data_IF_669186812354
#
_entry.id   IF_669186812354
#
_cell.length_a   1.000
_cell.length_b   1.000
_cell.length_c   1.000
_cell.angle_alpha   90.00
_cell.angle_beta   90.00
_cell.angle_gamma   90.00
#
_symmetry.space_group_name_H-M   'P 1'
#
loop_
_entity.id
_entity.type
_entity.pdbx_description
1 polymer ?
#
# COMPACT_ATOMS: atom_id res chain seq x y z
N UNK A 1 -29.19 31.75 -16.66
CA UNK A 1 -28.20 31.35 -17.81
C UNK A 1 -26.91 30.65 -17.04
N UNK A 2 -26.85 29.77 -16.91
CA UNK A 2 -25.92 28.61 -16.25
C UNK A 2 -25.01 28.52 -17.06
N UNK A 3 -23.55 29.01 -17.56
CA UNK A 3 -22.20 28.40 -18.32
C UNK A 3 -22.39 26.51 -17.96
N UNK A 4 -22.70 26.20 -19.20
CA UNK A 4 -21.78 24.57 -19.25
C UNK A 4 -20.69 24.77 -19.19
N UNK A 5 -20.11 23.51 -18.79
CA UNK A 5 -19.44 22.59 -18.75
C UNK A 5 -17.59 22.66 -19.48
N UNK A 6 -16.93 22.95 -18.87
CA UNK A 6 -15.65 22.02 -19.37
C UNK A 6 -15.29 20.76 -18.45
N UNK A 7 -15.32 19.92 -19.24
CA UNK A 7 -14.94 18.63 -18.81
C UNK A 7 -13.27 18.03 -19.02
N UNK A 8 -12.74 18.70 -18.06
CA UNK A 8 -10.90 18.51 -18.18
C UNK A 8 -11.00 16.85 -18.20
N UNK A 9 -10.65 16.22 -19.52
CA UNK A 9 -9.83 15.28 -19.95
C UNK A 9 -8.65 15.05 -19.85
N UNK A 10 -8.55 14.32 -17.88
CA UNK A 10 -6.75 14.19 -17.71
C UNK A 10 -6.86 12.88 -18.65
N UNK A 11 -5.82 13.18 -19.83
CA UNK A 11 -5.11 11.98 -20.07
C UNK A 11 -4.90 10.83 -18.83
N UNK A 12 -5.27 9.39 -19.47
CA UNK A 12 -4.40 7.99 -18.26
C UNK A 12 -3.02 8.40 -18.31
N UNK A 13 -2.75 7.74 -17.04
CA UNK A 13 -1.55 7.87 -16.34
C UNK A 13 -0.49 6.82 -17.23
N UNK A 14 0.66 7.17 -17.93
CA UNK A 14 1.64 6.38 -19.11
C UNK A 14 2.17 5.70 -18.15
N UNK A 15 1.95 3.61 -18.26
CA UNK A 15 2.40 3.01 -17.56
C UNK A 15 3.68 2.49 -17.76
N UNK A 16 4.56 2.38 -17.34
CA UNK A 16 6.46 2.03 -18.26
C UNK A 16 6.89 0.78 -16.94
N UNK A 17 7.36 -0.11 -17.32
CA UNK A 17 8.20 -1.35 -16.84
C UNK A 17 9.83 -1.03 -16.37
N UNK A 18 10.16 -0.86 -15.02
CA UNK A 18 11.42 -0.43 -14.77
C UNK A 18 12.36 -0.83 -15.81
N UNK A 19 13.30 -0.57 -16.04
CA UNK A 19 14.20 -1.39 -16.81
C UNK A 19 15.38 -2.57 -15.92
N UNK A 20 14.99 -2.38 -14.87
CA UNK A 20 16.44 -3.81 -13.67
C UNK A 20 14.69 -4.76 -13.24
N UNK A 21 14.19 -3.89 -12.43
CA UNK A 21 13.18 -4.94 -11.98
C UNK A 21 12.07 -5.34 -12.46
N UNK A 22 11.54 -4.75 -13.54
CA UNK A 22 10.45 -4.59 -14.45
C UNK A 22 9.12 -4.21 -13.97
N UNK A 23 9.49 -3.69 -12.83
CA UNK A 23 7.80 -3.12 -11.95
C UNK A 23 7.61 -2.11 -12.66
N UNK A 24 5.98 -2.05 -12.89
CA UNK A 24 5.33 -0.93 -13.38
C UNK A 24 5.31 0.54 -12.29
N UNK A 25 5.33 1.58 -13.12
CA UNK A 25 5.81 2.95 -12.64
C UNK A 25 4.89 3.79 -13.69
N UNK A 26 4.47 4.55 -13.01
CA UNK A 26 3.74 5.62 -13.33
C UNK A 26 4.11 6.80 -13.80
N UNK A 27 4.16 6.80 -14.69
CA UNK A 27 5.15 8.23 -15.04
C UNK A 27 4.30 9.17 -15.18
N UNK A 28 4.77 10.83 -14.60
CA UNK A 28 4.40 11.80 -14.84
C UNK A 28 4.19 12.23 -16.44
N UNK A 29 3.19 13.17 -16.36
CA UNK A 29 3.23 13.76 -17.73
C UNK A 29 4.25 14.44 -18.06
N UNK A 30 5.24 13.95 -19.16
CA UNK A 30 6.32 14.56 -19.68
C UNK A 30 8.14 14.47 -19.11
N UNK A 31 7.81 13.38 -17.95
CA UNK A 31 9.26 12.81 -17.31
C UNK A 31 9.67 12.29 -18.42
N UNK A 32 10.96 12.01 -18.70
CA UNK A 32 12.06 11.70 -19.57
C UNK A 32 12.44 10.17 -18.90
N UNK A 33 12.69 10.45 -17.04
CA UNK A 33 13.13 9.46 -16.59
C UNK A 33 12.47 9.31 -15.58
N UNK A 34 12.59 7.96 -15.16
CA UNK A 34 11.89 7.69 -13.55
C UNK A 34 12.48 6.80 -13.07
N UNK A 35 12.97 6.87 -11.67
CA UNK A 35 13.88 6.29 -10.77
C UNK A 35 12.91 5.22 -10.08
N UNK A 36 13.25 3.96 -10.21
CA UNK A 36 12.11 2.72 -8.99
C UNK A 36 12.36 3.04 -7.88
N UNK A 37 11.16 2.70 -7.31
CA UNK A 37 11.47 2.61 -5.61
C UNK A 37 11.80 1.68 -5.33
N UNK A 38 11.71 0.49 -5.91
CA UNK A 38 11.67 -0.62 -5.48
C UNK A 38 13.86 -1.28 -5.50
N UNK A 39 14.15 -0.67 -7.03
CA UNK A 39 15.43 -1.10 -7.22
C UNK A 39 16.92 -0.04 -7.28
N UNK A 40 15.99 1.45 -7.24
CA UNK A 40 16.48 2.46 -7.69
C UNK A 40 17.13 2.61 -9.02
N UNK A 41 17.07 1.88 -9.75
CA UNK A 41 17.24 1.65 -10.84
C UNK A 41 16.38 3.13 -11.73
N UNK A 42 17.02 3.73 -12.83
CA UNK A 42 16.79 4.88 -13.40
C UNK A 42 16.36 4.31 -14.49
N UNK A 43 15.21 4.41 -15.19
CA UNK A 43 14.52 4.24 -16.42
C UNK A 43 14.36 5.51 -16.86
N UNK A 44 15.12 5.52 -18.59
CA UNK A 44 14.79 6.51 -19.33
C UNK A 44 14.14 6.24 -20.25
N UNK A 45 12.95 7.24 -21.06
CA UNK A 45 12.08 7.11 -21.66
C UNK A 45 11.87 8.02 -23.32
N UNK A 46 12.78 7.13 -24.06
CA UNK A 46 12.55 7.75 -25.72
C UNK A 46 11.66 8.51 -25.90
N UNK A 47 11.93 9.67 -26.12
CA UNK A 47 11.02 10.30 -27.16
C UNK A 47 10.49 9.95 -28.45
N UNK A 48 9.26 9.51 -28.74
CA UNK A 48 8.76 8.88 -30.18
C UNK A 48 9.44 10.04 -31.31
N UNK A 49 10.48 11.22 -30.53
CA UNK A 49 10.44 11.92 -32.09
C UNK A 49 11.77 11.87 -32.63
N UNK A 50 12.80 11.29 -32.06
CA UNK A 50 14.29 11.19 -32.48
C UNK A 50 14.43 9.80 -32.91
N UNK A 51 13.69 9.29 -34.60
CA UNK A 51 14.08 8.04 -35.26
C UNK A 51 14.88 8.99 -36.73
N UNK A 52 16.23 8.74 -36.48
CA UNK A 52 16.84 8.89 -38.07
C UNK A 52 16.37 8.30 -39.06
N UNK A 53 16.44 9.01 -40.50
CA UNK A 53 15.69 7.78 -41.41
C UNK A 53 16.55 6.92 -41.72
N UNK A 54 16.42 6.01 -42.83
CA UNK A 54 17.41 4.95 -43.14
C UNK A 54 18.12 4.87 -44.28
N UNK A 55 19.29 4.59 -44.51
CA UNK A 55 19.94 4.62 -45.53
C UNK A 55 19.29 4.04 -47.48
N UNK A 56 19.76 4.69 -47.98
CA UNK A 56 19.47 3.86 -49.46
C UNK A 56 20.20 3.34 -49.99
N UNK A 57 19.90 2.74 -51.00
CA UNK A 57 20.52 1.22 -51.08
C UNK A 57 21.50 1.60 -52.12
N UNK A 58 22.82 0.92 -52.50
CA UNK A 58 23.27 0.88 -53.65
C UNK A 58 24.71 0.26 -53.33
N UNK A 59 25.70 -1.00 -54.09
CA UNK A 59 25.53 -2.41 -54.16
C UNK A 59 26.76 -3.06 -53.68
N UNK A 60 26.62 -4.30 -53.42
CA UNK A 60 27.81 -5.10 -52.61
C UNK A 60 29.07 -4.92 -54.23
N UNK A 61 30.01 -5.54 -52.97
CA UNK A 61 30.95 -7.01 -52.83
C UNK A 61 31.35 -6.97 -51.80
N UNK A 62 32.02 -8.97 -51.75
CA UNK A 62 32.79 -9.44 -51.02
C UNK A 62 32.41 -9.70 -49.55
N UNK A 63 32.20 -10.98 -49.38
CA UNK A 63 32.46 -12.17 -48.64
C UNK A 63 33.74 -12.22 -47.54
N UNK A 64 33.26 -12.14 -46.38
CA UNK A 64 33.86 -12.53 -45.73
C UNK A 64 33.09 -12.94 -43.86
N UNK A 65 32.41 -14.06 -43.88
CA UNK A 65 31.39 -14.36 -42.96
C UNK A 65 32.10 -14.45 -41.02
N UNK A 66 31.69 -14.49 -40.51
CA UNK A 66 31.29 -14.37 -38.69
C UNK A 66 31.96 -15.65 -38.62
N UNK A 67 32.61 -15.68 -37.30
CA UNK A 67 32.78 -17.44 -36.94
C UNK A 67 31.47 -17.68 -35.85
N UNK A 68 31.36 -19.17 -35.85
CA UNK A 68 30.02 -19.68 -35.57
C UNK A 68 29.90 -18.94 -33.82
N UNK A 69 28.93 -18.90 -33.32
CA UNK A 69 28.86 -19.16 -31.81
C UNK A 69 29.23 -19.93 -31.23
N UNK A 70 30.27 -19.68 -29.79
CA UNK A 70 30.71 -20.68 -28.72
C UNK A 70 30.00 -20.86 -28.15
N UNK A 71 29.73 -21.97 -27.62
CA UNK A 71 28.64 -22.77 -26.20
C UNK A 71 28.87 -22.25 -25.41
N UNK A 72 27.78 -22.23 -24.50
CA UNK A 72 27.34 -21.88 -23.50
C UNK A 72 28.45 -22.62 -21.97
N UNK A 73 29.61 -21.35 -21.42
CA UNK A 73 29.93 -22.35 -20.21
C UNK A 73 29.70 -22.57 -19.23
N UNK A 74 29.84 -23.36 -18.43
CA UNK A 74 29.04 -24.11 -17.64
C UNK A 74 29.38 -23.35 -16.34
N UNK A 75 29.81 -22.38 -16.23
CA UNK A 75 30.45 -21.89 -14.69
C UNK A 75 29.60 -20.68 -14.49
N UNK A 76 27.71 -20.27 -15.18
CA UNK A 76 27.13 -19.29 -15.22
C UNK A 76 25.83 -19.84 -13.71
N UNK A 77 26.19 -20.59 -12.85
CA UNK A 77 25.52 -20.60 -11.39
C UNK A 77 26.00 -19.04 -10.64
N UNK A 78 24.75 -18.32 -10.85
CA UNK A 78 25.03 -17.29 -9.42
C UNK A 78 24.55 -18.64 -8.13
N UNK A 79 25.18 -18.02 -7.29
CA UNK A 79 24.81 -18.53 -5.95
C UNK A 79 23.22 -18.91 -6.29
N UNK A 80 22.92 -19.79 -5.09
CA UNK A 80 21.42 -20.05 -5.03
C UNK A 80 20.74 -19.17 -4.17
N UNK A 81 19.74 -17.58 -4.18
CA UNK A 81 19.33 -16.51 -3.39
C UNK A 81 19.07 -17.75 -2.16
N UNK A 82 18.96 -16.68 -0.79
CA UNK A 82 18.38 -17.24 0.35
C UNK A 82 17.62 -17.98 0.43
N UNK A 83 17.15 -19.18 0.90
CA UNK A 83 15.70 -19.94 0.45
C UNK A 83 14.68 -19.67 0.93
N UNK A 84 13.44 -19.92 0.46
CA UNK A 84 12.39 -19.39 0.45
C UNK A 84 12.27 -19.24 1.70
N UNK A 85 11.53 -18.29 2.22
CA UNK A 85 10.83 -18.72 4.16
C UNK A 85 9.90 -19.45 3.67
N UNK A 86 9.34 -20.71 4.69
CA UNK A 86 8.16 -21.45 4.84
C UNK A 86 6.66 -20.40 4.72
N UNK A 87 7.35 -19.55 4.85
CA UNK A 87 5.70 -18.23 4.78
C UNK A 87 6.20 -17.44 3.67
N UNK A 88 4.99 -16.85 3.11
CA UNK A 88 5.24 -15.63 2.02
C UNK A 88 5.60 -14.65 2.79
N UNK A 89 5.74 -13.06 1.93
CA UNK A 89 6.58 -12.02 2.07
C UNK A 89 5.89 -11.69 3.53
N UNK A 90 6.11 -10.37 4.20
CA UNK A 90 5.37 -10.10 5.29
C UNK A 90 5.79 -8.40 5.14
N UNK A 91 4.60 -7.67 5.06
CA UNK A 91 4.38 -6.14 4.93
C UNK A 91 3.62 -5.58 6.00
N UNK A 92 3.97 -4.45 6.83
CA UNK A 92 3.06 -3.82 7.55
C UNK A 92 3.01 -2.42 7.57
N UNK A 93 1.86 -1.73 7.56
CA UNK A 93 1.77 -0.06 7.85
C UNK A 93 1.36 -0.18 9.06
N UNK A 94 1.83 0.72 9.51
CA UNK A 94 1.52 1.24 11.38
C UNK A 94 1.63 2.75 10.73
N UNK A 95 0.57 3.03 11.52
CA UNK A 95 0.58 4.81 11.55
C UNK A 95 -0.27 4.66 13.18
N UNK A 96 0.71 5.99 13.71
CA UNK A 96 0.46 6.93 15.18
C UNK A 96 0.38 8.01 15.00
N UNK A 97 -0.54 8.80 15.23
CA UNK A 97 -1.31 9.89 15.03
C UNK A 97 -1.49 10.38 16.57
N UNK A 98 -0.98 11.57 16.80
CA UNK A 98 -0.48 12.40 18.51
C UNK A 98 -1.62 13.64 17.84
N UNK A 99 -1.62 14.28 16.93
CA UNK A 99 -1.99 15.54 16.51
C UNK A 99 -1.62 16.31 17.22
N UNK A 100 -0.22 16.54 17.46
CA UNK A 100 0.19 17.78 18.53
C UNK A 100 0.00 19.03 17.97
N UNK A 101 0.23 19.79 19.11
CA UNK A 101 -0.07 20.96 19.24
C UNK A 101 -0.93 21.64 18.56
N UNK A 102 -2.41 20.85 18.68
CA UNK A 102 -3.64 20.96 18.11
C UNK A 102 -4.57 20.78 19.12
N UNK A 103 -6.39 21.34 19.35
CA UNK A 103 -7.34 20.51 20.00
C UNK A 103 -7.35 19.87 20.14
N UNK A 104 -6.58 18.58 19.47
CA UNK A 104 -7.51 17.00 18.96
C UNK A 104 -5.92 16.33 19.82
N UNK A 105 -5.36 17.15 20.53
CA UNK A 105 -3.67 16.51 21.20
C UNK A 105 -4.07 14.74 21.42
N UNK A 106 -3.74 13.90 21.27
CA UNK A 106 -3.65 12.95 22.06
C UNK A 106 -1.81 12.22 22.57
N UNK A 107 -2.25 11.60 23.90
CA UNK A 107 -1.15 10.77 24.54
C UNK A 107 -0.87 9.47 23.79
N UNK A 108 0.21 8.68 23.76
CA UNK A 108 0.54 7.55 23.71
C UNK A 108 0.80 6.56 21.99
N UNK A 109 -0.05 7.43 20.96
CA UNK A 109 -0.38 6.59 20.23
C UNK A 109 0.60 6.38 19.05
N UNK A 110 1.48 7.46 18.98
CA UNK A 110 3.28 6.93 18.35
C UNK A 110 4.06 6.39 19.59
N UNK A 111 3.84 5.92 20.61
CA UNK A 111 4.27 5.35 21.20
C UNK A 111 3.64 3.36 20.99
N UNK A 112 2.42 3.73 20.71
CA UNK A 112 1.57 2.29 20.26
C UNK A 112 2.24 1.67 19.47
N UNK A 113 2.42 2.81 18.31
CA UNK A 113 3.20 2.68 16.85
C UNK A 113 4.26 2.21 17.22
N UNK A 114 5.44 2.15 18.01
CA UNK A 114 6.77 1.78 17.74
C UNK A 114 6.31 0.46 18.77
N UNK A 115 5.33 0.22 20.00
CA UNK A 115 5.62 -0.75 20.45
C UNK A 115 5.26 -1.61 19.13
N UNK A 116 4.49 -1.47 18.33
CA UNK A 116 3.53 -2.34 17.21
C UNK A 116 5.14 -2.77 16.67
N UNK A 117 5.66 -1.48 16.11
CA UNK A 117 7.13 -2.21 15.30
C UNK A 117 7.97 -2.80 16.08
N UNK A 118 8.30 -2.55 17.14
CA UNK A 118 9.00 -3.46 17.97
C UNK A 118 8.50 -4.86 18.47
N UNK A 119 6.78 -5.32 18.52
CA UNK A 119 6.60 -6.55 18.12
C UNK A 119 6.81 -7.33 17.03
N UNK A 120 6.31 -6.56 15.70
CA UNK A 120 6.94 -7.08 14.23
C UNK A 120 7.75 -7.89 13.94
N UNK A 121 9.00 -6.55 14.52
CA UNK A 121 10.35 -7.13 13.95
C UNK A 121 10.69 -8.31 15.23
N UNK A 122 11.02 -8.39 16.13
CA UNK A 122 11.45 -9.02 17.33
C UNK A 122 10.63 -10.23 17.34
N UNK A 123 9.21 -10.49 17.66
CA UNK A 123 8.04 -11.43 18.01
C UNK A 123 8.19 -12.47 16.62
N UNK A 124 6.78 -10.95 15.68
CA UNK A 124 6.62 -11.92 14.24
C UNK A 124 7.48 -11.83 13.37
N UNK A 125 9.09 -11.72 13.40
CA UNK A 125 10.07 -11.73 12.19
C UNK A 125 9.81 -10.80 11.05
N UNK A 126 8.86 -9.58 10.89
CA UNK A 126 8.88 -9.02 9.87
C UNK A 126 10.00 -8.42 9.77
N UNK A 127 10.94 -8.34 8.30
CA UNK A 127 11.71 -7.67 7.61
C UNK A 127 11.66 -6.06 8.13
N UNK A 128 12.82 -5.16 8.67
CA UNK A 128 12.77 -4.23 9.04
C UNK A 128 12.09 -3.17 7.59
N UNK A 129 12.73 -3.09 6.62
CA UNK A 129 12.53 -2.69 5.61
C UNK A 129 10.92 -2.71 4.70
N UNK A 130 10.48 -3.98 5.24
CA UNK A 130 8.92 -4.31 4.83
C UNK A 130 7.70 -3.90 5.86
N UNK A 131 8.39 -3.25 7.08
CA UNK A 131 7.43 -1.82 8.03
C UNK A 131 7.69 -0.85 7.46
N UNK A 132 6.11 0.04 7.03
CA UNK A 132 6.04 1.58 6.60
C UNK A 132 5.77 2.11 8.13
N UNK A 133 6.29 3.18 8.90
CA UNK A 133 5.66 3.44 9.74
C UNK A 133 5.65 4.85 9.26
N UNK A 134 4.06 5.92 9.69
CA UNK A 134 3.57 6.63 9.18
C UNK A 134 3.38 7.51 11.12
N UNK A 135 4.13 8.61 11.16
CA UNK A 135 3.61 9.04 12.65
C UNK A 135 4.62 10.73 12.26
N UNK A 136 3.89 11.52 13.33
CA UNK A 136 4.46 13.22 12.96
C UNK A 136 6.36 12.99 13.38
N UNK A 137 6.75 11.93 14.04
CA UNK A 137 8.19 12.14 14.35
C UNK A 137 8.89 11.48 13.00
N UNK A 138 8.49 11.28 11.79
CA UNK A 138 9.24 10.67 11.12
C UNK A 138 9.66 12.23 9.78
N UNK A 139 10.66 12.33 10.21
CA UNK A 139 11.56 13.45 9.10
C UNK A 139 11.24 13.20 7.48
N UNK A 140 10.81 12.21 6.93
CA UNK A 140 10.46 12.13 5.81
C UNK A 140 8.74 12.52 5.11
N UNK A 141 8.79 13.77 4.42
CA UNK A 141 7.15 14.21 4.64
C UNK A 141 6.32 13.24 3.74
N UNK A 142 6.57 12.40 3.12
CA UNK A 142 5.88 10.94 2.41
C UNK A 142 5.68 10.03 3.32
N UNK A 143 6.08 10.31 4.81
CA UNK A 143 5.87 9.43 6.10
C UNK A 143 4.86 10.12 7.35
N UNK A 144 4.82 11.22 6.60
CA UNK A 144 4.01 12.28 8.13
C UNK A 144 2.52 11.32 7.67
N UNK A 145 1.42 11.29 8.61
CA UNK A 145 0.21 10.45 8.32
C UNK A 145 -0.85 11.29 7.87
N UNK A 146 -0.54 11.69 6.84
CA UNK A 146 -1.29 13.00 6.17
C UNK A 146 -2.68 11.83 5.43
N UNK A 147 -3.66 12.47 4.94
CA UNK A 147 -4.56 11.09 4.23
C UNK A 147 -3.89 10.83 2.70
N UNK A 148 -3.47 11.45 2.23
CA UNK A 148 -3.01 11.22 1.15
C UNK A 148 -1.34 9.99 1.31
N UNK A 149 -1.02 10.65 2.40
CA UNK A 149 0.38 9.15 2.76
C UNK A 149 -0.63 7.95 2.99
N UNK A 150 -0.99 8.32 4.17
CA UNK A 150 -2.00 6.81 4.14
C UNK A 150 -2.66 5.95 2.99
N UNK A 151 -3.58 6.55 2.33
CA UNK A 151 -3.95 6.25 1.12
C UNK A 151 -3.00 5.44 0.33
N UNK A 152 -1.39 6.21 -0.22
CA UNK A 152 -0.43 5.81 -0.60
C UNK A 152 0.13 4.62 0.02
N UNK A 153 0.07 4.18 1.31
CA UNK A 153 0.65 3.26 2.39
C UNK A 153 -0.29 2.06 2.10
N UNK A 154 -1.69 2.19 1.84
CA UNK A 154 -2.38 1.04 1.76
C UNK A 154 -2.46 0.44 0.23
N UNK A 155 -2.67 1.40 -0.42
CA UNK A 155 -2.04 0.84 -1.83
C UNK A 155 -0.74 -0.06 -1.95
N UNK A 156 0.70 0.58 -1.22
CA UNK A 156 1.60 -0.16 -0.61
C UNK A 156 1.68 -1.94 -0.16
N UNK A 157 0.49 -1.56 0.98
CA UNK A 157 0.70 -2.69 1.72
C UNK A 157 -0.02 -4.11 1.03
N UNK A 158 -0.79 -3.69 0.26
CA UNK A 158 -1.50 -4.87 -0.96
C UNK A 158 -0.86 -4.85 -2.38
N UNK A 159 0.28 -4.17 -2.54
CA UNK A 159 0.61 -3.86 -4.04
C UNK A 159 1.70 -5.15 -4.58
N UNK A 160 1.16 -6.00 -4.88
CA UNK A 160 1.64 -7.79 -5.72
C UNK A 160 1.52 -8.26 -4.65
N UNK A 161 0.65 -8.62 -3.46
CA UNK A 161 0.40 -9.53 -2.37
C UNK A 161 0.12 -11.48 -3.07
N UNK A 162 0.38 -11.92 -3.04
CA UNK A 162 0.55 -13.21 -3.53
C UNK A 162 -0.01 -14.28 -2.48
N UNK A 163 -0.81 -15.56 -2.82
CA UNK A 163 -1.09 -16.51 -1.56
C UNK A 163 -0.22 -16.63 -1.03
N UNK A 164 -0.14 -17.11 0.64
CA UNK A 164 0.75 -17.27 1.73
C UNK A 164 1.24 -16.05 2.37
N UNK A 165 1.01 -14.49 1.88
CA UNK A 165 1.92 -13.26 2.08
C UNK A 165 1.08 -13.11 3.42
N UNK A 166 1.50 -12.51 4.61
CA UNK A 166 0.72 -12.18 5.99
C UNK A 166 1.24 -10.31 5.75
N UNK A 167 -0.18 -9.56 5.69
CA UNK A 167 0.08 -8.29 5.69
C UNK A 167 -0.47 -7.78 7.60
N UNK A 168 -0.14 -6.51 7.60
CA UNK A 168 -0.77 -5.99 8.83
C UNK A 168 -1.20 -4.89 8.27
N UNK A 169 -2.00 -4.20 9.40
CA UNK A 169 -2.29 -2.63 9.14
C UNK A 169 -2.41 -2.26 11.09
N UNK A 170 -1.91 -1.44 11.29
CA UNK A 170 -1.64 -0.61 12.85
C UNK A 170 -2.61 0.72 12.71
N UNK A 171 -3.14 1.17 13.21
CA UNK A 171 -3.81 2.69 13.49
C UNK A 171 -4.03 3.31 15.02
N UNK A 172 -3.10 3.76 15.12
CA UNK A 172 -3.49 4.51 16.97
C UNK A 172 -3.91 5.56 16.22
N UNK A 173 -5.10 6.51 16.62
CA UNK A 173 -5.43 7.73 16.78
C UNK A 173 -6.99 7.83 16.74
N UNK A 174 -7.76 9.21 16.30
CA UNK A 174 -8.72 9.46 16.13
C UNK A 174 -9.50 8.84 15.39
N UNK A 175 -10.34 8.41 16.12
CA UNK A 175 -11.86 7.54 14.96
C UNK A 175 -12.70 8.15 14.98
N UNK A 176 -13.44 8.73 14.35
CA UNK A 176 -14.82 9.49 14.12
C UNK A 176 -16.17 8.54 13.43
N UNK A 177 -17.58 9.55 13.68
CA UNK A 177 -18.35 8.99 12.36
C UNK A 177 -18.95 9.79 11.51
N UNK A 178 -19.21 9.98 10.15
CA UNK A 178 -19.98 10.27 9.17
C UNK A 178 -20.79 9.62 9.17
N UNK A 179 -22.07 11.08 8.62
CA UNK A 179 -23.52 10.46 8.43
C UNK A 179 -23.50 9.70 7.00
N UNK A 180 -23.69 8.47 6.85
CA UNK A 180 -23.98 7.36 5.60
C UNK A 180 -24.51 8.04 5.01
N UNK A 181 -24.46 8.53 2.95
CA UNK A 181 -25.47 8.80 2.25
C UNK A 181 -25.64 7.89 1.39
N UNK A 182 -25.17 6.49 1.25
CA UNK A 182 -25.20 5.61 0.11
C UNK A 182 -26.35 4.57 1.00
N UNK A 183 -26.94 4.38 2.14
CA UNK A 183 -27.19 3.70 3.00
C UNK A 183 -26.92 1.91 3.06
N UNK A 184 -25.97 1.69 2.98
CA UNK A 184 -25.40 0.53 3.55
C UNK A 184 -25.10 0.32 5.30
N UNK A 185 -24.96 0.83 5.93
CA UNK A 185 -24.84 1.13 7.20
C UNK A 185 -26.21 1.06 8.08
N UNK A 186 -26.52 -0.10 8.87
CA UNK A 186 -27.74 -0.04 9.80
C UNK A 186 -27.72 0.62 11.31
N UNK A 187 -26.88 1.40 11.06
CA UNK A 187 -26.72 2.67 12.12
C UNK A 187 -27.04 4.08 11.30
N UNK A 188 -26.62 3.59 10.37
CA UNK A 188 -26.47 5.43 9.04
C UNK A 188 -25.10 5.76 9.39
N UNK A 189 -24.11 5.59 9.80
CA UNK A 189 -23.19 5.68 9.83
C UNK A 189 -21.69 5.55 9.48
N UNK A 190 -20.93 5.93 8.87
CA UNK A 190 -19.90 5.52 8.52
C UNK A 190 -19.17 5.66 9.84
N UNK A 191 -17.87 4.35 10.09
CA UNK A 191 -16.53 4.86 10.84
C UNK A 191 -15.54 5.20 9.74
N UNK A 192 -14.68 5.89 10.53
CA UNK A 192 -14.04 7.01 10.07
C UNK A 192 -12.31 7.19 10.75
N UNK A 193 -11.23 7.18 10.27
CA UNK A 193 -10.37 7.13 11.08
C UNK A 193 -9.62 8.94 10.35
N UNK A 194 -9.15 9.50 11.11
CA UNK A 194 -8.54 10.76 11.28
C UNK A 194 -7.29 10.92 10.93
N UNK A 195 -6.80 11.54 9.27
CA UNK A 195 -5.69 11.67 9.54
C UNK A 195 -4.92 12.88 9.94
N UNK A 196 -3.09 13.35 10.01
CA UNK A 196 -3.18 14.45 10.88
C UNK A 196 -3.80 15.81 10.32
N UNK A 197 -4.43 15.58 8.62
CA UNK A 197 -5.02 16.66 8.15
C UNK A 197 -6.40 16.81 7.91
N UNK A 198 -7.13 16.10 8.80
CA UNK A 198 -8.44 15.86 8.28
C UNK A 198 -9.35 17.09 8.43
N UNK A 199 -8.95 18.16 9.16
CA UNK A 199 -9.75 19.71 8.82
C UNK A 199 -9.61 19.93 7.83
N UNK A 200 -8.71 19.74 7.15
CA UNK A 200 -8.50 20.18 5.59
C UNK A 200 -8.74 18.85 4.78
N UNK A 201 -8.41 18.09 4.77
CA UNK A 201 -8.77 16.92 3.37
C UNK A 201 -9.97 16.13 3.55
N UNK A 202 -9.96 16.23 5.31
CA UNK A 202 -11.49 15.02 5.71
C UNK A 202 -10.87 13.92 6.03
N UNK A 203 -12.43 13.21 6.32
CA UNK A 203 -11.79 12.02 7.22
C UNK A 203 -11.31 10.50 6.62
N UNK A 204 -10.68 9.51 6.33
CA UNK A 204 -10.87 8.49 5.32
C UNK A 204 -11.80 7.64 6.38
N UNK A 205 -12.51 6.59 4.84
CA UNK A 205 -13.94 6.32 5.71
C UNK A 205 -14.25 4.85 5.00
N UNK A 206 -14.32 3.75 6.40
CA UNK A 206 -14.33 2.62 6.05
C UNK A 206 -14.65 1.88 4.90
N UNK A 207 -15.18 1.94 3.88
CA UNK A 207 -15.55 2.14 2.63
C UNK A 207 -13.98 1.93 1.99
N UNK A 208 -13.58 3.11 1.40
CA UNK A 208 -12.33 3.34 1.43
C UNK A 208 -11.38 2.51 1.09
N UNK A 209 -11.52 2.27 3.21
CA UNK A 209 -10.55 1.69 3.33
C UNK A 209 -10.63 -0.34 3.03
N UNK A 210 -11.95 -0.53 3.15
CA UNK A 210 -12.26 -1.74 2.17
C UNK A 210 -12.14 -1.67 1.16
N UNK A 211 -12.57 -1.00 0.56
CA UNK A 211 -11.88 -0.85 -1.57
C UNK A 211 -10.48 -1.24 -1.51
N UNK A 212 -9.81 -0.74 -0.38
CA UNK A 212 -8.40 -0.59 -0.84
C UNK A 212 -7.47 -1.44 -0.25
N UNK A 213 -7.52 -2.23 0.95
CA UNK A 213 -7.04 -3.15 1.47
C UNK A 213 -7.58 -4.46 1.47
N UNK A 214 -9.28 -4.30 1.75
CA UNK A 214 -9.79 -6.21 1.70
C UNK A 214 -10.09 -6.33 0.38
N UNK A 215 -10.97 -5.81 -0.66
CA UNK A 215 -11.39 -6.45 -1.39
C UNK A 215 -10.48 -6.62 -2.54
N UNK A 216 -9.35 -6.10 -3.07
CA UNK A 216 -8.21 -6.14 -3.92
C UNK A 216 -7.54 -7.66 -3.30
N UNK A 217 -7.15 -8.30 -2.47
CA UNK A 217 -7.03 -8.89 -1.69
C UNK A 217 -7.28 -10.84 -2.21
N UNK A 218 -6.49 -10.72 -2.70
CA UNK A 218 -6.39 -12.23 -3.71
C UNK A 218 -6.23 -13.78 -2.57
N UNK A 219 -6.99 -14.91 -2.98
CA UNK A 219 -6.72 -15.94 -2.16
C UNK A 219 -5.62 -16.19 -1.31
N UNK A 220 -5.83 -16.76 -0.35
CA UNK A 220 -4.63 -17.40 0.27
C UNK A 220 -3.55 -16.21 1.15
N UNK A 221 -4.39 -14.82 1.02
CA UNK A 221 -3.13 -13.71 1.73
C UNK A 221 -4.00 -13.60 3.00
N UNK A 222 -3.35 -13.61 4.11
CA UNK A 222 -3.64 -13.10 5.12
C UNK A 222 -3.40 -11.07 5.51
N UNK A 223 -4.81 -10.44 6.03
CA UNK A 223 -4.48 -9.19 6.41
C UNK A 223 -5.12 -9.20 8.05
N UNK A 224 -4.51 -9.10 8.73
CA UNK A 224 -4.01 -8.70 10.16
C UNK A 224 -4.53 -7.24 10.29
N UNK A 225 -5.41 -6.64 10.73
CA UNK A 225 -5.53 -5.05 11.39
C UNK A 225 -6.16 -4.90 12.40
N UNK A 226 -5.16 -4.02 13.58
CA UNK A 226 -5.29 -3.35 14.52
C UNK A 226 -5.48 -2.07 14.75
N UNK A 227 -7.04 -1.68 15.60
CA UNK A 227 -7.29 -0.48 15.14
C UNK A 227 -7.89 0.25 16.79
N UNK A 228 -6.44 0.90 17.40
CA UNK A 228 -6.83 1.79 18.50
C UNK A 228 -7.08 3.00 18.24
N UNK A 229 -8.83 2.93 18.40
CA UNK A 229 -9.37 4.38 18.34
C UNK A 229 -10.90 3.95 18.48
N UNK A 230 -11.20 5.15 18.90
CA UNK A 230 -12.84 5.32 19.23
C UNK A 230 -14.08 4.91 18.15
N UNK A 231 -14.30 4.53 18.35
CA UNK A 231 -15.52 3.94 17.30
C UNK A 231 -14.73 3.32 15.83
N UNK A 232 -14.18 1.93 15.86
CA UNK A 232 -13.05 1.17 15.33
C UNK A 232 -13.79 -0.29 14.95
N UNK A 233 -15.06 -0.49 15.47
CA UNK A 233 -15.86 -1.81 15.57
C UNK A 233 -16.24 -2.22 14.30
N UNK A 234 -16.28 -1.81 13.01
CA UNK A 234 -16.48 -2.32 12.04
C UNK A 234 -15.70 -1.26 10.76
N UNK A 235 -14.39 -0.42 11.34
CA UNK A 235 -13.39 0.12 10.02
C UNK A 235 -12.51 -0.65 8.54
N UNK A 236 -13.09 -1.72 8.73
CA UNK A 236 -12.78 -3.29 7.55
C UNK A 236 -14.04 -3.75 6.85
N UNK A 237 -15.17 -3.14 7.57
CA UNK A 237 -16.15 -3.83 6.52
C UNK A 237 -16.90 -5.45 6.31
N UNK A 238 -16.46 -5.76 7.25
CA UNK A 238 -15.74 -7.64 7.72
C UNK A 238 -17.30 -8.09 7.62
N UNK A 239 -17.64 -9.07 6.65
CA UNK A 239 -18.81 -10.11 6.97
C UNK A 239 -19.08 -10.72 8.59
N UNK A 240 -17.92 -11.25 8.78
CA UNK A 240 -17.88 -11.82 10.03
C UNK A 240 -16.97 -10.89 11.23
N UNK A 241 -17.57 -11.21 12.34
CA UNK A 241 -17.11 -10.34 13.11
C UNK A 241 -16.73 -11.49 14.69
N UNK A 242 -15.46 -11.59 15.11
CA UNK A 242 -15.57 -12.32 16.21
C UNK A 242 -15.26 -11.98 17.76
N UNK A 243 -16.19 -11.45 18.92
CA UNK A 243 -16.34 -11.11 19.97
C UNK A 243 -15.73 -12.06 21.00
N UNK A 244 -14.85 -11.99 21.85
CA UNK A 244 -14.58 -12.14 22.97
C UNK A 244 -15.01 -11.58 24.39
N UNK A 245 -16.25 -12.03 25.07
CA UNK A 245 -16.22 -11.50 26.20
C UNK A 245 -15.60 -11.78 27.14
N UNK A 246 -14.73 -11.23 27.90
CA UNK A 246 -14.13 -11.39 29.12
C UNK A 246 -14.76 -12.09 30.41
N UNK A 247 -16.00 -11.91 30.37
CA UNK A 247 -17.16 -11.94 31.68
C UNK A 247 -17.90 -13.58 31.49
N UNK A 248 -16.89 -14.67 31.51
CA UNK A 248 -18.08 -15.54 31.88
C UNK A 248 -17.27 -16.37 30.55
N UNK A 249 -16.14 -17.18 30.15
CA UNK A 249 -15.71 -18.11 29.28
C UNK A 249 -16.30 -19.20 28.20
N UNK A 250 -17.36 -18.43 27.94
CA UNK A 250 -18.53 -18.66 27.01
C UNK A 250 -18.83 -18.11 25.49
N UNK A 251 -18.08 -18.69 24.41
CA UNK A 251 -18.20 -17.98 23.23
C UNK A 251 -19.46 -17.58 22.74
N UNK A 252 -20.31 -16.07 22.56
CA UNK A 252 -21.41 -15.72 22.53
C UNK A 252 -21.26 -15.37 20.67
N UNK A 253 -21.76 -15.61 19.79
CA UNK A 253 -21.75 -15.02 18.55
C UNK A 253 -23.02 -14.06 18.65
N UNK A 254 -22.79 -12.73 18.66
CA UNK A 254 -23.57 -11.64 19.05
C UNK A 254 -23.60 -10.63 18.17
N UNK A 255 -24.38 -10.09 17.71
CA UNK A 255 -24.46 -8.41 16.84
C UNK A 255 -24.06 -7.44 17.91
N UNK A 256 -23.31 -6.49 17.57
CA UNK A 256 -23.02 -5.41 18.06
C UNK A 256 -21.92 -5.03 18.83
N UNK A 257 -21.21 -4.46 18.30
CA UNK A 257 -19.68 -3.41 18.49
C UNK A 257 -18.87 -3.71 20.01
N UNK A 258 -17.90 -3.48 19.57
CA UNK A 258 -16.27 -3.12 20.14
C UNK A 258 -15.59 -4.29 20.65
N UNK A 259 -15.07 -5.17 19.02
CA UNK A 259 -14.02 -5.39 19.22
C UNK A 259 -12.47 -4.33 18.24
N UNK A 260 -11.10 -4.40 19.11
CA UNK A 260 -10.01 -3.70 18.34
C UNK A 260 -9.45 -4.59 17.15
N UNK A 261 -9.44 -5.95 16.88
CA UNK A 261 -9.07 -6.55 16.08
C UNK A 261 -9.42 -7.26 15.37
N UNK A 262 -9.27 -6.50 14.20
CA UNK A 262 -9.87 -7.15 12.78
C UNK A 262 -9.08 -8.24 11.72
N UNK A 263 -9.64 -9.56 11.51
CA UNK A 263 -8.20 -10.43 10.72
C UNK A 263 -9.03 -11.08 9.54
N UNK A 264 -8.72 -10.85 8.59
CA UNK A 264 -9.16 -10.97 7.46
C UNK A 264 -8.11 -11.91 6.57
N UNK A 265 -8.61 -13.19 5.94
CA UNK A 265 -8.43 -14.42 5.27
C UNK A 265 -9.33 -14.69 4.74
N UNK A 266 -8.87 -14.77 3.21
CA UNK A 266 -9.68 -15.10 2.14
C UNK A 266 -9.11 -16.16 1.55
#
# INVERSE_FOLDING_TARGET
>A
MYPQGMQYHYPPPMLINCSNCRTPLQLPQGARSIRCAICQAVTNIADPRSVPPPPSQSPAPSTHGPPPPSSPSPYNHAPPGPPAHAYGRKRAVICGISYRYSRHELKGCINDAKCMRYLLINKFKFPEDSILMLTEEETDPNRLPTKQNLRMAFYWLVQGCQPGDSLLFHYSGHGSRQRNYNGDEVDGYDETLCPLDFETQGMIVDDEINATIVRPLPHGVKLHAMIDACHSGTVLDLPFLCRMNSIYGRTIVQHQVYGREQVVEK
#
